data_IF_306314174660
#
_entry.id   IF_306314174660
#
_cell.length_a   1.000
_cell.length_b   1.000
_cell.length_c   1.000
_cell.angle_alpha   90.00
_cell.angle_beta   90.00
_cell.angle_gamma   90.00
#
_symmetry.space_group_name_H-M   'P 1'
#
loop_
_entity.id
_entity.type
_entity.pdbx_description
1 polymer ?
#
# COMPACT_ATOMS: atom_id res chain seq x y z
N UNK A 1 17.88 -9.91 14.38
CA UNK A 1 16.44 -10.12 13.81
C UNK A 1 15.33 -9.37 14.21
N UNK A 2 15.02 -9.62 14.88
CA UNK A 2 13.59 -9.38 16.30
C UNK A 2 13.84 -7.47 15.51
N UNK A 3 14.90 -7.14 15.86
CA UNK A 3 14.98 -5.84 15.63
C UNK A 3 15.10 -4.86 14.29
N UNK A 4 15.17 -5.38 13.56
CA UNK A 4 15.00 -5.57 11.88
C UNK A 4 13.46 -5.23 11.79
N UNK A 5 12.45 -5.80 12.34
CA UNK A 5 11.37 -6.27 12.12
C UNK A 5 10.14 -4.85 12.94
N UNK A 6 11.23 -4.74 14.12
CA UNK A 6 10.18 -4.19 14.66
C UNK A 6 10.66 -2.68 14.14
N UNK A 7 11.07 -2.49 13.35
CA UNK A 7 11.45 -1.24 12.24
C UNK A 7 10.01 -0.68 11.91
N UNK A 8 9.10 -1.90 11.48
CA UNK A 8 8.32 -1.83 10.92
C UNK A 8 6.70 -0.91 11.48
N UNK A 9 7.12 -0.87 13.00
CA UNK A 9 6.50 0.38 13.58
C UNK A 9 6.01 1.31 13.29
N UNK A 10 7.70 1.94 12.90
CA UNK A 10 7.68 3.18 12.73
C UNK A 10 6.77 3.23 11.32
N UNK A 11 6.13 2.83 10.48
CA UNK A 11 4.56 3.02 9.63
C UNK A 11 3.45 3.81 10.63
N UNK A 12 3.01 4.55 9.32
CA UNK A 12 1.54 4.77 10.08
C UNK A 12 0.50 3.89 9.59
N UNK A 13 0.83 2.67 8.78
CA UNK A 13 -0.17 1.62 8.53
C UNK A 13 -0.20 0.84 9.66
N UNK A 14 -1.65 0.05 10.58
CA UNK A 14 -1.68 -0.40 11.34
C UNK A 14 -0.89 -1.93 11.51
N UNK A 15 -1.61 -2.14 9.81
CA UNK A 15 -1.43 -3.79 9.20
C UNK A 15 0.13 -3.99 9.72
N UNK A 16 0.93 -2.92 8.88
CA UNK A 16 2.43 -3.28 8.82
C UNK A 16 2.92 -2.99 10.07
N UNK A 17 2.36 -2.39 11.60
CA UNK A 17 2.72 -2.87 12.78
C UNK A 17 2.64 -4.19 13.42
N UNK A 18 1.47 -4.45 13.23
CA UNK A 18 0.87 -5.31 13.76
C UNK A 18 1.64 -6.76 13.50
N UNK A 19 1.84 -6.89 11.64
CA UNK A 19 2.90 -7.59 10.80
C UNK A 19 4.03 -7.77 11.91
N UNK A 20 4.73 -6.76 11.90
CA UNK A 20 6.11 -6.45 12.14
C UNK A 20 6.32 -6.77 13.82
N UNK A 21 5.19 -6.64 14.79
CA UNK A 21 5.33 -7.12 15.79
C UNK A 21 5.11 -8.89 16.39
N UNK A 22 4.45 -9.23 15.55
CA UNK A 22 3.89 -11.29 15.11
C UNK A 22 5.01 -11.66 15.04
N UNK A 23 6.17 -11.03 13.87
CA UNK A 23 7.16 -11.67 13.08
C UNK A 23 8.50 -11.55 14.69
N UNK A 24 8.81 -10.28 15.43
CA UNK A 24 9.16 -10.16 16.04
C UNK A 24 9.26 -10.86 17.28
N UNK A 25 7.98 -11.00 17.56
CA UNK A 25 7.57 -12.16 18.62
C UNK A 25 7.84 -13.75 18.58
N UNK A 26 8.11 -13.57 17.18
CA UNK A 26 7.97 -15.42 16.24
C UNK A 26 9.64 -15.66 16.35
N UNK A 27 10.30 -14.68 16.18
CA UNK A 27 11.63 -14.83 16.12
C UNK A 27 12.29 -14.97 17.77
N UNK A 28 11.91 -14.41 18.45
CA UNK A 28 12.37 -14.46 20.09
C UNK A 28 11.85 -15.82 20.50
N UNK A 29 11.10 -16.50 20.08
CA UNK A 29 9.94 -17.83 20.67
C UNK A 29 10.92 -18.42 19.94
N UNK A 30 11.01 -18.55 18.20
CA UNK A 30 11.93 -19.24 17.86
C UNK A 30 13.68 -19.82 18.08
N UNK A 31 13.95 -18.63 19.18
CA UNK A 31 15.71 -18.33 19.31
C UNK A 31 15.08 -19.27 20.99
N UNK A 32 14.38 -19.22 21.50
CA UNK A 32 14.10 -19.44 23.30
C UNK A 32 14.04 -21.44 22.69
N UNK A 33 13.44 -21.73 21.58
CA UNK A 33 13.06 -23.28 21.14
C UNK A 33 14.30 -23.80 20.89
N UNK A 34 15.04 -23.08 19.67
CA UNK A 34 16.33 -23.47 19.79
C UNK A 34 17.76 -23.67 20.58
N UNK A 35 17.57 -22.82 21.58
CA UNK A 35 18.34 -22.40 22.79
C UNK A 35 18.27 -24.21 23.13
N UNK A 36 17.01 -23.93 23.87
CA UNK A 36 16.19 -25.35 25.00
C UNK A 36 16.24 -26.56 24.12
N UNK A 37 16.46 -26.62 22.70
CA UNK A 37 16.51 -27.70 22.01
C UNK A 37 17.91 -28.19 21.73
N UNK A 38 18.65 -27.50 21.43
CA UNK A 38 19.96 -27.36 21.56
C UNK A 38 20.46 -28.21 22.67
N UNK A 39 20.31 -27.52 23.99
CA UNK A 39 21.06 -28.20 25.04
C UNK A 39 20.30 -29.52 25.35
N UNK A 40 19.05 -29.81 25.13
CA UNK A 40 18.40 -30.82 25.09
C UNK A 40 18.78 -32.12 24.21
N UNK A 41 18.95 -32.31 22.78
CA UNK A 41 19.79 -32.89 21.43
C UNK A 41 21.15 -32.97 22.15
N UNK A 42 21.58 -32.35 22.32
CA UNK A 42 23.64 -31.78 23.37
C UNK A 42 23.05 -33.26 24.01
N UNK A 43 22.74 -32.94 25.16
CA UNK A 43 22.59 -33.75 26.52
C UNK A 43 22.35 -35.51 26.00
N UNK A 44 21.51 -35.78 25.21
CA UNK A 44 21.29 -37.07 24.95
C UNK A 44 22.05 -37.41 23.78
N UNK A 45 22.57 -36.56 22.91
CA UNK A 45 23.51 -37.22 21.73
C UNK A 45 24.73 -37.33 23.23
N UNK A 46 25.03 -36.77 23.81
CA UNK A 46 26.83 -37.02 24.12
C UNK A 46 26.33 -37.77 25.42
N UNK A 47 25.41 -38.40 25.57
CA UNK A 47 24.70 -40.08 26.55
C UNK A 47 25.09 -41.01 25.93
N UNK A 48 24.75 -41.09 24.68
CA UNK A 48 25.09 -42.09 24.12
C UNK A 48 26.13 -42.47 22.78
N UNK A 49 27.19 -41.08 22.67
CA UNK A 49 28.58 -41.53 22.11
C UNK A 49 30.04 -40.99 22.76
N UNK A 50 30.09 -41.83 23.55
CA UNK A 50 31.82 -42.19 24.05
C UNK A 50 32.25 -42.95 22.91
N UNK A 51 32.22 -43.00 22.12
CA UNK A 51 33.32 -43.12 20.66
C UNK A 51 33.66 -42.57 20.29
N UNK A 52 35.30 -42.07 19.63
CA UNK A 52 35.92 -40.89 19.10
C UNK A 52 35.67 -41.17 18.05
N UNK A 53 34.97 -40.28 17.12
CA UNK A 53 34.32 -39.86 16.07
C UNK A 53 36.03 -39.66 15.82
N UNK A 54 36.24 -40.77 14.50
CA UNK A 54 37.09 -41.21 13.54
C UNK A 54 37.32 -39.88 12.61
N UNK A 55 37.99 -39.00 12.96
CA UNK A 55 37.78 -37.86 11.52
C UNK A 55 38.14 -39.31 10.44
N UNK A 56 37.29 -39.46 9.62
CA UNK A 56 37.02 -39.44 8.22
C UNK A 56 37.64 -38.63 7.45
N UNK A 57 39.36 -38.53 6.79
CA UNK A 57 40.04 -38.26 6.22
C UNK A 57 39.17 -38.10 4.69
N UNK A 58 37.78 -37.89 4.62
CA UNK A 58 36.88 -38.08 3.23
C UNK A 58 37.54 -37.21 2.06
N UNK A 59 38.53 -38.07 1.57
CA UNK A 59 38.76 -37.75 0.16
C UNK A 59 37.32 -37.67 -0.89
N UNK A 60 36.78 -37.46 -0.34
CA UNK A 60 35.24 -37.45 -0.87
C UNK A 60 34.98 -36.66 -1.91
N UNK A 61 34.96 -37.15 -3.65
CA UNK A 61 34.76 -35.93 -4.43
C UNK A 61 33.76 -35.11 -4.61
N UNK A 62 32.58 -34.90 -3.35
CA UNK A 62 32.44 -33.68 -3.01
C UNK A 62 33.34 -32.70 -2.10
N UNK A 63 34.53 -33.09 -1.76
CA UNK A 63 35.05 -32.66 -0.55
C UNK A 63 36.44 -31.48 -1.26
N UNK A 64 36.56 -32.61 -2.69
CA UNK A 64 37.71 -32.26 -3.89
C UNK A 64 36.81 -31.12 -4.49
N UNK A 65 35.77 -31.23 -4.74
CA UNK A 65 34.60 -30.39 -5.55
C UNK A 65 34.44 -28.93 -4.75
N UNK A 66 34.01 -28.91 -3.73
CA UNK A 66 34.27 -28.06 -2.39
C UNK A 66 35.70 -26.95 -2.47
N UNK A 67 36.65 -27.59 -2.38
CA UNK A 67 37.84 -26.85 -2.45
C UNK A 67 37.87 -26.42 -3.71
N UNK A 68 37.78 -27.03 -4.78
CA UNK A 68 38.30 -26.10 -6.12
C UNK A 68 37.37 -25.49 -6.32
N UNK A 69 36.20 -25.78 -6.05
CA UNK A 69 35.44 -24.61 -6.09
C UNK A 69 35.13 -23.16 -4.96
N UNK A 70 36.00 -23.19 -3.98
CA UNK A 70 36.30 -22.41 -2.74
C UNK A 70 37.58 -21.45 -3.50
N UNK A 71 38.59 -22.45 -3.87
CA UNK A 71 39.95 -21.80 -4.74
C UNK A 71 39.72 -21.45 -5.78
N UNK A 72 38.49 -21.55 -6.58
CA UNK A 72 38.30 -20.64 -7.67
C UNK A 72 37.59 -19.49 -7.49
N UNK A 73 36.98 -19.63 -6.45
CA UNK A 73 35.77 -18.11 -6.27
C UNK A 73 36.84 -17.30 -5.28
N UNK A 74 37.85 -17.56 -4.21
CA UNK A 74 39.06 -17.33 -3.66
C UNK A 74 39.78 -16.18 -4.29
N UNK A 75 40.24 -16.80 -5.76
CA UNK A 75 40.92 -15.87 -6.91
C UNK A 75 40.26 -14.93 -7.18
N UNK A 76 38.98 -14.80 -7.33
CA UNK A 76 38.27 -13.75 -8.02
C UNK A 76 37.42 -12.69 -7.02
N UNK A 77 38.31 -12.10 -5.86
CA UNK A 77 37.41 -11.35 -4.78
C UNK A 77 36.85 -9.86 -5.93
N UNK A 78 37.93 -9.41 -6.39
CA UNK A 78 38.18 -8.17 -6.78
C UNK A 78 37.08 -7.64 -8.23
N UNK A 79 37.28 -9.07 -8.91
CA UNK A 79 35.93 -8.66 -9.88
C UNK A 79 33.95 -9.21 -9.51
N UNK A 80 34.26 -10.20 -8.46
CA UNK A 80 32.93 -10.16 -8.37
C UNK A 80 32.72 -9.23 -7.06
N UNK A 81 33.37 -8.51 -6.37
CA UNK A 81 33.03 -7.59 -6.11
C UNK A 81 32.70 -6.02 -7.11
N UNK A 82 33.25 -6.14 -7.91
CA UNK A 82 33.19 -5.06 -8.92
C UNK A 82 31.29 -5.44 -9.75
N UNK A 83 31.23 -6.61 -9.49
CA UNK A 83 29.84 -7.13 -10.81
C UNK A 83 28.97 -6.84 -9.68
N UNK A 84 29.46 -7.42 -8.57
CA UNK A 84 28.26 -7.17 -7.56
C UNK A 84 27.86 -5.74 -6.86
N UNK A 85 28.87 -4.73 -6.93
CA UNK A 85 28.71 -3.34 -7.20
C UNK A 85 27.92 -2.74 -8.33
N UNK A 86 28.51 -3.37 -9.12
CA UNK A 86 27.33 -2.54 -10.42
C UNK A 86 26.14 -2.93 -10.86
N UNK A 87 25.88 -4.34 -10.17
CA UNK A 87 24.50 -4.94 -10.24
C UNK A 87 23.28 -4.00 -9.46
N UNK A 88 24.35 -3.85 -7.90
CA UNK A 88 23.74 -2.86 -6.65
C UNK A 88 23.09 -1.52 -6.93
N UNK A 89 24.41 -0.75 -7.88
CA UNK A 89 23.96 0.57 -8.38
C UNK A 89 23.21 0.29 -9.26
N UNK A 90 22.63 -0.44 -10.57
CA UNK A 90 22.10 -0.49 -11.55
C UNK A 90 20.35 -0.73 -10.54
N UNK A 91 20.62 -1.38 -9.80
CA UNK A 91 19.48 -2.20 -8.94
C UNK A 91 19.00 -1.07 -8.12
N UNK A 92 19.53 -0.04 -7.50
CA UNK A 92 18.87 0.67 -6.95
C UNK A 92 18.73 1.75 -8.09
N UNK A 93 19.09 2.44 -8.53
CA UNK A 93 18.45 3.30 -9.84
C UNK A 93 17.29 2.56 -10.57
N UNK A 94 17.18 1.34 -10.89
CA UNK A 94 15.99 1.01 -11.10
C UNK A 94 14.48 1.00 -10.45
N UNK A 95 14.49 1.25 -9.27
CA UNK A 95 13.76 0.86 -8.05
C UNK A 95 12.95 2.00 -7.84
N UNK A 96 13.63 3.22 -8.06
CA UNK A 96 12.61 4.86 -8.34
C UNK A 96 11.42 4.55 -9.50
N UNK A 97 11.70 3.55 -10.48
CA UNK A 97 10.81 3.47 -11.87
C UNK A 97 9.99 2.44 -11.89
N UNK A 98 9.31 1.58 -10.59
CA UNK A 98 8.82 0.63 -10.41
C UNK A 98 7.13 1.26 -10.07
N UNK A 99 6.57 1.39 -11.10
CA UNK A 99 4.90 1.35 -10.90
C UNK A 99 4.51 0.81 -9.50
N UNK A 100 4.08 1.29 -8.80
CA UNK A 100 2.87 1.05 -7.62
C UNK A 100 1.69 0.12 -8.08
N UNK A 101 1.31 -0.95 -8.25
CA UNK A 101 -0.27 -1.30 -8.73
C UNK A 101 -1.21 -1.41 -7.65
N UNK A 102 -1.78 0.07 -7.79
CA UNK A 102 -2.95 0.40 -6.28
C UNK A 102 -4.14 -0.02 -6.85
N UNK A 103 -4.58 -0.82 -8.02
CA UNK A 103 -5.68 -1.34 -8.40
C UNK A 103 -5.50 -2.50 -7.61
N UNK A 104 -6.62 -2.70 -6.33
CA UNK A 104 -6.93 -4.19 -5.65
C UNK A 104 -8.10 -5.07 -6.75
N UNK A 105 -8.85 -4.74 -7.62
CA UNK A 105 -9.09 -5.41 -7.88
C UNK A 105 -8.25 -6.74 -9.11
N UNK A 106 -6.85 -5.77 -9.18
CA UNK A 106 -6.16 -6.98 -10.15
C UNK A 106 -5.61 -7.98 -9.36
N UNK A 107 -5.60 -7.72 -8.00
CA UNK A 107 -5.10 -8.78 -7.30
C UNK A 107 -6.39 -9.82 -6.90
N UNK A 108 -6.85 -9.85 -7.42
CA UNK A 108 -8.51 -11.13 -7.40
C UNK A 108 -8.41 -11.46 -8.84
N UNK A 109 -8.36 -13.04 -8.65
CA UNK A 109 -8.39 -13.69 -9.63
C UNK A 109 -9.26 -13.40 -11.17
N UNK A 110 -8.53 -12.66 -11.91
CA UNK A 110 -9.95 -12.15 -12.95
C UNK A 110 -10.46 -13.25 -13.81
N UNK A 111 -10.13 -14.58 -13.77
CA UNK A 111 -11.18 -15.63 -14.10
C UNK A 111 -12.45 -15.94 -13.32
N UNK A 112 -12.49 -15.46 -11.78
CA UNK A 112 -13.79 -15.79 -10.93
C UNK A 112 -15.24 -15.06 -11.75
N UNK A 113 -15.82 -15.78 -11.61
CA UNK A 113 -17.26 -15.60 -12.89
C UNK A 113 -18.58 -14.60 -11.69
N UNK A 114 -18.01 -14.33 -10.86
CA UNK A 114 -18.47 -13.36 -9.83
C UNK A 114 -17.77 -11.70 -10.69
N UNK A 115 -16.54 -11.69 -10.46
CA UNK A 115 -16.09 -10.62 -11.43
C UNK A 115 -16.50 -9.71 -12.49
N UNK A 116 -16.27 -10.89 -13.64
CA UNK A 116 -16.78 -11.24 -14.92
C UNK A 116 -18.18 -10.48 -14.88
N UNK A 117 -19.06 -11.38 -13.77
CA UNK A 117 -20.33 -10.86 -13.76
C UNK A 117 -20.36 -9.07 -13.05
N UNK A 118 -19.79 -8.72 -11.99
CA UNK A 118 -19.77 -7.76 -12.32
C UNK A 118 -19.08 -6.66 -13.03
N UNK A 119 -18.05 -6.79 -13.60
CA UNK A 119 -17.77 -5.81 -14.96
C UNK A 119 -18.78 -5.91 -15.86
N UNK A 120 -19.45 -6.81 -16.17
CA UNK A 120 -20.37 -7.12 -17.32
C UNK A 120 -22.06 -5.87 -16.92
N UNK A 121 -22.04 -6.13 -15.74
CA UNK A 121 -23.37 -5.22 -15.05
C UNK A 121 -22.76 -3.74 -14.76
N UNK A 122 -21.01 -3.21 -14.91
CA UNK A 122 -20.64 -2.02 -14.66
C UNK A 122 -20.34 -1.65 -16.09
N UNK A 123 -20.19 -2.19 -17.46
CA UNK A 123 -20.26 -1.52 -18.63
C UNK A 123 -21.27 -1.07 -18.90
N UNK A 124 -22.56 -2.00 -18.29
CA UNK A 124 -24.06 -1.48 -18.79
C UNK A 124 -24.65 -0.16 -17.55
N UNK A 125 -24.37 -0.29 -16.71
CA UNK A 125 -24.58 0.70 -15.19
C UNK A 125 -23.32 2.38 -15.26
N UNK A 126 -22.00 1.93 -15.91
CA UNK A 126 -21.58 2.90 -16.07
C UNK A 126 -20.49 2.44 -14.51
N UNK A 127 -19.86 3.46 -13.86
CA UNK A 127 -18.90 3.65 -12.77
C UNK A 127 -19.75 3.65 -11.23
N UNK A 128 -19.58 2.68 -9.99
CA UNK A 128 -19.63 2.90 -9.58
C UNK A 128 -19.28 2.95 -8.06
N UNK A 129 -17.62 4.10 -8.34
CA UNK A 129 -17.15 4.99 -7.82
C UNK A 129 -17.16 5.68 -7.50
N UNK A 130 -17.80 6.45 -6.05
CA UNK A 130 -18.16 7.57 -5.69
C UNK A 130 -17.03 8.25 -4.52
N UNK A 131 -16.35 9.15 -4.90
CA UNK A 131 -15.97 10.14 -3.74
C UNK A 131 -16.61 11.14 -3.17
N UNK A 132 -17.23 10.72 -1.65
CA UNK A 132 -17.74 11.44 -0.63
C UNK A 132 -17.35 12.51 0.04
N UNK A 133 -18.33 13.91 0.10
CA UNK A 133 -17.93 14.74 1.00
C UNK A 133 -19.32 14.95 1.61
N UNK A 134 -19.23 14.88 3.16
CA UNK A 134 -19.98 15.68 3.54
C UNK A 134 -19.54 17.04 4.26
N UNK A 135 -20.96 17.55 3.82
CA UNK A 135 -21.00 19.19 4.20
C UNK A 135 -22.08 19.27 5.37
N UNK A 136 -21.30 20.35 6.43
CA UNK A 136 -21.83 20.72 8.02
C UNK A 136 -21.92 21.77 7.83
N UNK A 137 -23.23 21.92 8.03
CA UNK A 137 -23.74 23.39 8.41
C UNK A 137 -24.80 23.33 9.81
N UNK A 138 -25.17 24.93 9.95
CA UNK A 138 -26.12 24.78 10.82
C UNK A 138 -27.51 24.56 10.35
N UNK A 139 -27.84 24.87 9.15
CA UNK A 139 -29.12 24.25 8.42
C UNK A 139 -28.63 24.00 6.93
N UNK A 140 -28.44 22.87 6.62
CA UNK A 140 -27.92 22.38 4.86
C UNK A 140 -29.15 22.22 4.20
N UNK A 141 -30.22 22.53 4.65
CA UNK A 141 -32.01 23.06 3.86
C UNK A 141 -31.83 24.32 3.55
N UNK A 142 -30.65 25.53 3.96
CA UNK A 142 -31.07 26.50 3.42
C UNK A 142 -30.79 27.03 2.17
N UNK A 143 -31.86 28.09 1.79
CA UNK A 143 -30.79 28.51 0.25
C UNK A 143 -29.58 28.41 -0.17
N UNK A 144 -28.90 29.31 0.87
CA UNK A 144 -27.49 29.53 0.72
C UNK A 144 -26.47 28.30 0.51
N UNK A 145 -26.67 27.14 1.16
CA UNK A 145 -25.88 26.34 1.57
C UNK A 145 -26.39 25.00 0.62
N UNK A 146 -27.70 25.23 -0.23
CA UNK A 146 -27.98 24.68 -1.67
C UNK A 146 -27.68 24.74 -2.74
N UNK A 147 -27.45 26.23 -2.84
CA UNK A 147 -27.27 26.84 -4.26
C UNK A 147 -25.72 26.99 -4.30
N UNK A 148 -25.13 26.81 -2.96
CA UNK A 148 -23.29 26.64 -2.64
C UNK A 148 -23.20 24.97 -3.14
N UNK A 149 -24.00 24.22 -3.19
CA UNK A 149 -23.30 22.86 -3.19
C UNK A 149 -23.71 22.56 -4.69
N UNK A 150 -24.67 23.19 -5.07
CA UNK A 150 -25.02 23.49 -6.97
C UNK A 150 -23.92 23.71 -7.45
N UNK A 151 -23.49 25.11 -6.95
CA UNK A 151 -22.44 25.33 -7.81
C UNK A 151 -20.99 25.23 -7.62
N UNK A 152 -21.08 24.70 -6.48
CA UNK A 152 -19.18 23.97 -6.57
C UNK A 152 -19.57 22.64 -7.19
N UNK A 153 -21.09 21.49 -6.75
CA UNK A 153 -21.31 20.48 -7.83
C UNK A 153 -20.81 20.81 -9.12
N UNK A 154 -21.01 21.35 -9.82
CA UNK A 154 -21.51 21.61 -11.52
C UNK A 154 -20.43 22.38 -11.64
N UNK A 155 -19.24 23.21 -10.65
CA UNK A 155 -18.13 23.41 -11.09
C UNK A 155 -16.66 22.14 -10.81
N UNK A 156 -17.65 21.54 -10.07
CA UNK A 156 -16.08 20.21 -10.20
C UNK A 156 -16.33 19.70 -11.67
N UNK A 157 -17.88 19.10 -12.22
CA UNK A 157 -17.79 18.23 -13.07
C UNK A 157 -17.40 19.31 -14.44
N UNK A 158 -17.78 20.40 -14.70
CA UNK A 158 -17.25 21.24 -15.45
C UNK A 158 -16.19 21.03 -15.99
N UNK A 159 -15.36 21.19 -14.68
CA UNK A 159 -13.97 21.42 -14.63
C UNK A 159 -13.09 20.30 -14.61
N UNK A 160 -13.11 18.74 -14.60
CA UNK A 160 -12.94 17.59 -14.28
C UNK A 160 -13.33 16.67 -15.03
N UNK A 161 -13.15 16.30 -16.10
CA UNK A 161 -13.48 15.06 -17.07
C UNK A 161 -13.52 13.85 -16.90
N UNK A 162 -12.91 13.69 -15.53
CA UNK A 162 -12.68 12.37 -15.09
C UNK A 162 -14.11 12.16 -13.47
N UNK A 163 -14.74 13.02 -13.69
CA UNK A 163 -15.79 13.04 -12.84
C UNK A 163 -17.19 12.99 -13.45
N UNK A 164 -17.84 12.51 -13.89
CA UNK A 164 -19.03 11.53 -14.70
C UNK A 164 -20.41 12.54 -14.00
N UNK A 165 -20.64 12.52 -12.78
CA UNK A 165 -21.79 12.98 -12.07
C UNK A 165 -21.51 13.51 -10.71
N UNK A 166 -22.43 14.60 -10.14
CA UNK A 166 -22.58 14.67 -8.62
C UNK A 166 -23.91 14.35 -8.49
N UNK A 167 -24.43 13.69 -7.10
CA UNK A 167 -25.10 13.21 -6.71
C UNK A 167 -25.41 14.40 -5.05
N UNK A 168 -26.31 15.08 -4.95
CA UNK A 168 -26.38 15.69 -3.77
C UNK A 168 -27.75 16.34 -3.46
N UNK A 169 -28.36 17.24 -2.61
CA UNK A 169 -29.46 17.35 -2.36
C UNK A 169 -30.17 18.48 -3.52
N UNK A 170 -28.88 19.80 -3.92
CA UNK A 170 -29.68 20.13 -4.98
C UNK A 170 -30.14 19.53 -6.36
N UNK A 171 -28.91 18.13 -6.30
CA UNK A 171 -29.16 17.77 -7.42
C UNK A 171 -30.93 16.62 -7.78
N UNK A 172 -31.34 16.23 -6.99
CA UNK A 172 -32.32 15.65 -6.36
C UNK A 172 -33.40 16.74 -6.46
N UNK A 173 -33.16 17.82 -5.88
CA UNK A 173 -34.11 18.99 -6.26
C UNK A 173 -34.49 19.39 -7.75
N UNK A 174 -33.20 19.50 -8.04
CA UNK A 174 -33.29 19.56 -9.85
C UNK A 174 -33.86 18.87 -10.51
N UNK A 175 -33.68 17.49 -10.25
CA UNK A 175 -34.51 16.23 -10.61
C UNK A 175 -36.08 16.13 -10.43
N UNK A 176 -36.32 16.78 -9.34
CA UNK A 176 -37.47 17.09 -8.97
C UNK A 176 -38.78 18.23 -9.75
N UNK A 177 -37.40 19.34 -9.72
CA UNK A 177 -38.34 20.90 -10.14
C UNK A 177 -37.81 21.51 -11.47
N UNK A 178 -36.85 20.69 -12.15
CA UNK A 178 -36.22 21.28 -13.43
C UNK A 178 -35.63 22.65 -13.00
N UNK A 179 -35.27 22.99 -12.05
CA UNK A 179 -35.13 24.38 -11.75
C UNK A 179 -33.82 24.34 -11.18
N UNK A 180 -32.85 25.37 -12.11
CA UNK A 180 -31.05 25.26 -11.43
C UNK A 180 -30.98 26.29 -10.44
N UNK A 181 -31.59 27.69 -10.24
CA UNK A 181 -31.86 28.72 -8.96
C UNK A 181 -32.73 28.34 -8.05
N UNK A 182 -31.81 28.09 -6.71
CA UNK A 182 -32.39 27.57 -5.72
C UNK A 182 -32.34 28.75 -4.23
N UNK A 183 -32.10 30.33 -5.43
CA UNK A 183 -32.05 31.32 -4.13
C UNK A 183 -33.51 31.79 -4.12
N UNK A 184 -34.83 30.85 -4.15
CA UNK A 184 -35.98 31.32 -3.91
C UNK A 184 -36.12 31.39 -2.49
N UNK A 185 -37.77 32.03 -2.14
CA UNK A 185 -37.81 31.41 -0.58
C UNK A 185 -37.76 30.48 0.01
N UNK A 186 -37.50 30.61 1.37
CA UNK A 186 -36.92 29.33 2.27
C UNK A 186 -38.33 28.60 2.27
N UNK A 187 -39.38 28.89 2.52
CA UNK A 187 -40.43 28.62 2.68
C UNK A 187 -41.01 27.56 1.82
N UNK A 188 -40.66 27.91 0.08
CA UNK A 188 -41.02 26.98 -0.95
C UNK A 188 -39.94 25.12 -1.11
N UNK A 189 -38.82 26.28 -0.37
CA UNK A 189 -37.70 25.26 -0.61
C UNK A 189 -38.31 23.73 0.49
N UNK A 190 -37.78 24.18 1.62
CA UNK A 190 -38.53 23.38 2.82
C UNK A 190 -39.92 22.86 2.13
N UNK A 191 -41.03 23.13 1.64
CA UNK A 191 -42.50 22.78 1.01
C UNK A 191 -41.64 21.50 -0.20
N UNK A 192 -41.04 21.45 -1.20
CA UNK A 192 -40.31 20.92 -1.78
C UNK A 192 -39.77 19.88 -0.75
N UNK A 193 -38.66 20.27 -0.02
CA UNK A 193 -37.98 19.14 -0.08
C UNK A 193 -38.88 17.97 1.66
N UNK A 194 -39.90 18.63 1.92
CA UNK A 194 -41.20 18.02 2.76
C UNK A 194 -41.79 16.70 1.60
N UNK A 195 -41.93 17.40 0.44
CA UNK A 195 -42.48 16.22 -0.55
C UNK A 195 -41.69 15.50 -1.02
N UNK A 196 -40.18 15.31 -0.83
CA UNK A 196 -39.14 14.25 -1.07
C UNK A 196 -39.75 13.05 -0.39
N UNK A 197 -39.85 11.72 -1.05
CA UNK A 197 -39.53 10.54 -0.43
C UNK A 197 -38.89 10.31 0.14
N UNK A 198 -39.01 9.84 1.69
CA UNK A 198 -38.54 9.86 3.26
C UNK A 198 -36.82 8.87 3.02
N UNK A 199 -37.21 7.96 2.11
CA UNK A 199 -36.00 7.37 1.61
C UNK A 199 -35.22 8.24 0.75
N UNK A 200 -35.05 9.08 -0.27
CA UNK A 200 -34.30 9.63 -1.08
C UNK A 200 -33.82 10.93 -0.33
N UNK A 201 -34.41 11.62 0.92
CA UNK A 201 -33.76 12.62 1.64
C UNK A 201 -33.10 11.73 2.72
N UNK A 202 -32.74 10.95 3.36
CA UNK A 202 -32.19 10.26 4.30
C UNK A 202 -31.08 9.68 3.45
N UNK A 203 -30.34 9.51 2.12
CA UNK A 203 -29.33 9.24 1.76
C UNK A 203 -28.46 10.33 1.38
N UNK A 204 -29.38 11.59 1.35
CA UNK A 204 -28.25 12.88 1.11
C UNK A 204 -28.16 14.34 2.65
N UNK A 205 -29.45 13.78 3.48
CA UNK A 205 -29.21 14.87 4.42
C UNK A 205 -29.65 14.06 5.74
N UNK A 206 -29.17 13.98 6.67
CA UNK A 206 -28.95 14.14 8.12
C UNK A 206 -30.17 14.27 8.61
N UNK A 207 -30.98 13.34 9.35
CA UNK A 207 -32.32 13.35 10.12
C UNK A 207 -32.01 15.27 10.78
N UNK A 208 -31.13 15.60 11.43
CA UNK A 208 -30.98 16.78 12.45
C UNK A 208 -31.01 18.42 11.36
N UNK A 209 -31.10 17.94 9.77
CA UNK A 209 -30.44 18.84 8.85
C UNK A 209 -29.05 19.57 8.95
N UNK A 210 -28.19 18.88 10.09
CA UNK A 210 -26.56 19.68 9.76
C UNK A 210 -26.25 18.96 8.86
N UNK A 211 -26.44 17.78 8.19
CA UNK A 211 -25.42 17.23 7.85
C UNK A 211 -26.00 17.26 6.15
N UNK A 212 -25.27 17.17 5.24
CA UNK A 212 -25.16 16.22 3.66
C UNK A 212 -24.21 16.09 3.08
N UNK A 213 -24.76 15.25 2.25
CA UNK A 213 -23.53 14.13 1.32
C UNK A 213 -23.76 15.06 -0.45
N UNK A 214 -22.41 15.58 -0.57
CA UNK A 214 -22.05 15.04 -2.12
C UNK A 214 -20.98 13.99 -2.58
N UNK A 215 -21.82 13.18 -3.47
CA UNK A 215 -21.02 12.24 -4.01
C UNK A 215 -20.66 12.49 -5.67
N UNK A 216 -18.95 12.41 -5.58
CA UNK A 216 -18.98 12.65 -7.30
C UNK A 216 -18.67 11.10 -7.69
N UNK A 217 -19.36 10.86 -8.58
CA UNK A 217 -18.88 9.70 -9.74
C UNK A 217 -17.72 10.00 -10.12
N UNK A 218 -16.72 9.17 -10.22
CA UNK A 218 -15.42 9.15 -10.68
C UNK A 218 -15.30 8.49 -11.58
N UNK A 219 -14.66 8.18 -13.06
CA UNK A 219 -14.44 7.39 -14.06
C UNK A 219 -13.69 6.66 -13.74
N UNK A 220 -13.91 5.04 -13.51
CA UNK A 220 -13.44 3.74 -13.22
C UNK A 220 -11.78 3.29 -13.81
N UNK A 221 -11.75 4.22 -14.87
CA UNK A 221 -10.33 3.81 -15.53
C UNK A 221 -9.49 4.56 -14.53
N UNK A 222 -8.97 5.59 -13.86
CA UNK A 222 -8.97 6.43 -12.79
C UNK A 222 -8.09 4.68 -12.21
N UNK A 223 -6.83 5.06 -11.74
CA UNK A 223 -5.98 4.39 -11.03
C UNK A 223 -5.87 5.20 -9.33
N UNK A 224 -5.85 4.45 -8.76
CA UNK A 224 -5.89 5.22 -7.01
C UNK A 224 -5.11 5.83 -6.69
N UNK A 225 -3.83 6.04 -7.51
CA UNK A 225 -3.19 7.17 -7.18
C UNK A 225 -3.83 8.41 -7.94
N UNK A 226 -4.30 8.38 -9.46
CA UNK A 226 -4.87 9.36 -9.93
C UNK A 226 -6.19 9.99 -9.49
N UNK A 227 -6.66 9.00 -8.64
CA UNK A 227 -8.16 8.98 -7.49
C UNK A 227 -7.64 9.98 -6.76
N UNK A 228 -6.81 9.49 -6.06
CA UNK A 228 -6.35 10.56 -4.96
C UNK A 228 -5.77 12.01 -4.98
N UNK A 229 -5.02 12.11 -6.16
CA UNK A 229 -4.73 13.34 -6.90
C UNK A 229 -6.13 14.32 -6.96
N UNK A 230 -7.02 13.88 -7.47
CA UNK A 230 -8.16 14.06 -8.25
C UNK A 230 -8.83 14.66 -6.88
N UNK A 231 -9.22 14.05 -5.87
CA UNK A 231 -9.29 13.83 -4.84
C UNK A 231 -8.70 15.48 -3.87
N UNK A 232 -7.61 15.50 -4.05
CA UNK A 232 -6.73 16.48 -3.52
C UNK A 232 -7.24 17.64 -3.98
N UNK A 233 -7.09 17.95 -5.07
CA UNK A 233 -7.37 19.11 -6.65
C UNK A 233 -8.67 19.46 -5.64
N UNK A 234 -9.74 18.82 -5.75
CA UNK A 234 -11.05 18.95 -5.25
C UNK A 234 -11.35 19.79 -3.81
N UNK A 235 -10.33 18.76 -2.78
CA UNK A 235 -10.27 18.88 -1.50
C UNK A 235 -9.68 20.63 -1.44
N UNK A 236 -8.43 20.89 -2.04
CA UNK A 236 -7.88 22.27 -2.28
C UNK A 236 -8.89 22.94 -3.17
N UNK A 237 -9.76 22.90 -3.53
CA UNK A 237 -10.32 24.05 -4.86
C UNK A 237 -11.96 24.09 -3.48
N UNK A 238 -12.44 24.03 -2.61
CA UNK A 238 -13.20 23.84 -1.52
C UNK A 238 -13.42 25.47 -1.13
N UNK A 239 -14.39 25.93 -1.87
CA UNK A 239 -14.72 27.87 -1.69
C UNK A 239 -15.74 28.16 -0.53
N UNK A 240 -15.67 27.37 0.68
CA UNK A 240 -17.11 27.40 1.54
C UNK A 240 -17.18 28.53 2.05
N UNK A 241 -18.28 29.11 1.57
CA UNK A 241 -18.84 30.41 3.07
C UNK A 241 -18.40 30.03 4.46
N UNK A 242 -18.03 31.38 5.37
CA UNK A 242 -18.36 30.96 6.89
C UNK A 242 -19.07 30.60 7.48
N UNK A 243 -19.13 28.98 7.85
CA UNK A 243 -20.20 28.38 8.20
C UNK A 243 -20.67 26.89 7.73
N UNK A 244 -19.58 26.70 6.94
CA UNK A 244 -20.18 25.25 6.00
C UNK A 244 -18.68 24.79 5.91
N UNK A 245 -18.54 23.52 6.40
CA UNK A 245 -17.66 23.06 6.54
C UNK A 245 -17.68 21.68 6.15
N UNK A 246 -16.57 21.31 4.76
CA UNK A 246 -16.80 20.62 3.69
C UNK A 246 -15.59 19.44 3.74
N UNK A 247 -15.82 18.26 4.28
CA UNK A 247 -14.37 16.97 4.86
C UNK A 247 -15.18 15.92 3.64
N UNK A 248 -14.14 15.42 3.28
CA UNK A 248 -13.67 14.34 2.57
C UNK A 248 -13.81 12.78 3.41
N UNK A 249 -14.93 11.92 3.34
CA UNK A 249 -15.90 10.68 3.83
C UNK A 249 -15.65 9.69 3.05
N UNK A 250 -16.32 8.45 3.78
CA UNK A 250 -16.78 7.33 3.47
C UNK A 250 -15.35 6.29 2.95
N UNK A 251 -15.81 5.24 2.64
CA UNK A 251 -14.70 4.06 2.44
C UNK A 251 -14.00 3.92 1.38
N UNK A 252 -14.38 4.89 -0.04
CA UNK A 252 -13.01 5.11 -0.96
C UNK A 252 -12.13 6.39 -0.11
N UNK A 253 -12.30 6.66 0.45
CA UNK A 253 -11.52 8.48 0.44
C UNK A 253 -10.62 7.75 1.90
N UNK A 254 -11.00 6.59 2.64
CA UNK A 254 -10.15 5.91 4.04
C UNK A 254 -9.29 4.70 3.21
N UNK A 255 -10.01 4.60 1.93
CA UNK A 255 -8.87 3.59 1.28
C UNK A 255 -7.67 4.49 0.24
N UNK A 256 -8.41 5.65 0.00
CA UNK A 256 -7.32 6.54 -0.92
C UNK A 256 -6.14 6.86 0.12
N UNK A 257 -6.46 7.45 1.33
CA UNK A 257 -5.52 7.77 2.28
C UNK A 257 -4.81 7.08 2.99
N UNK A 258 -5.34 5.23 3.25
CA UNK A 258 -4.86 4.09 3.23
C UNK A 258 -3.69 3.57 2.54
N UNK A 259 -3.74 4.11 1.54
CA UNK A 259 -2.72 4.07 -0.06
C UNK A 259 -1.59 4.73 0.71
N UNK A 260 -2.22 6.02 0.51
CA UNK A 260 -1.26 7.57 0.60
C UNK A 260 -0.28 7.19 2.40
N UNK A 261 -0.96 7.02 2.87
CA UNK A 261 -0.13 6.96 4.14
C UNK A 261 0.41 5.69 4.19
N UNK A 262 0.62 4.55 3.48
CA UNK A 262 1.44 3.69 3.37
C UNK A 262 2.93 3.45 2.71
N UNK A 263 2.42 4.66 1.51
CA UNK A 263 3.40 4.95 0.56
C UNK A 263 4.52 5.92 0.93
N UNK A 264 4.07 7.02 1.81
CA UNK A 264 4.10 7.94 2.48
C UNK A 264 5.55 7.96 3.23
N UNK A 265 5.47 6.94 3.44
CA UNK A 265 6.91 6.57 4.50
C UNK A 265 7.16 5.75 4.07
N UNK A 266 7.00 5.04 3.21
CA UNK A 266 8.42 4.06 2.47
C UNK A 266 10.04 4.39 2.55
N UNK A 267 10.27 5.66 2.06
CA UNK A 267 11.19 6.20 2.32
C UNK A 267 12.39 6.29 3.70
N UNK A 268 11.59 7.25 4.44
CA UNK A 268 11.42 7.03 6.29
C UNK A 268 11.97 5.69 6.18
N UNK A 269 10.91 4.57 6.26
CA UNK A 269 11.07 3.19 6.68
C UNK A 269 12.25 2.29 6.06
N UNK A 270 12.65 2.74 4.83
CA UNK A 270 13.65 2.20 3.85
C UNK A 270 14.69 2.72 4.61
N UNK A 271 15.06 4.32 4.57
CA UNK A 271 16.65 4.93 5.35
C UNK A 271 16.51 4.40 7.01
N UNK A 272 15.10 4.71 7.81
CA UNK A 272 15.11 3.98 9.17
C UNK A 272 16.14 3.21 9.58
N UNK A 273 15.70 2.17 8.78
CA UNK A 273 15.70 0.08 8.60
C UNK A 273 17.23 0.07 7.90
N UNK A 274 17.67 0.95 7.14
CA UNK A 274 18.91 0.88 6.97
C UNK A 274 20.29 1.47 7.80
N UNK A 275 19.68 2.80 8.67
CA UNK A 275 20.72 3.15 9.22
C UNK A 275 20.64 2.34 10.92
N UNK A 276 19.63 1.54 10.87
CA UNK A 276 19.40 0.98 12.80
C UNK A 276 20.32 -0.66 12.20
N UNK A 277 20.36 -0.87 11.02
CA UNK A 277 20.38 -2.17 10.62
C UNK A 277 22.40 -2.13 10.51
N UNK A 278 23.02 -0.69 9.88
CA UNK A 278 23.57 -0.90 9.39
C UNK A 278 24.53 -0.61 10.93
N UNK A 279 24.09 0.05 11.94
CA UNK A 279 24.79 0.40 13.29
C UNK A 279 25.05 -0.96 14.49
N UNK A 280 23.87 -1.34 14.07
CA UNK A 280 23.81 -2.48 14.49
C UNK A 280 24.92 -3.76 14.30
N UNK A 281 25.06 -3.98 13.09
CA UNK A 281 26.30 -4.51 12.35
C UNK A 281 27.36 -4.06 12.91
N UNK A 282 27.90 -2.78 12.54
CA UNK A 282 28.82 -2.31 12.83
C UNK A 282 29.21 -2.65 13.94
N UNK A 283 28.13 -2.10 15.33
CA UNK A 283 28.35 -2.74 16.81
C UNK A 283 29.20 -3.91 16.80
N UNK A 284 28.37 -4.92 15.87
CA UNK A 284 28.72 -6.07 16.67
C UNK A 284 29.87 -6.57 15.86
N UNK A 285 30.15 -6.27 14.95
CA UNK A 285 31.60 -6.67 14.36
C UNK A 285 32.52 -5.83 14.85
N UNK A 286 32.51 -4.61 15.42
CA UNK A 286 33.43 -3.68 16.28
C UNK A 286 34.21 -4.59 17.87
N UNK A 287 32.67 -5.43 17.83
CA UNK A 287 32.68 -5.97 19.21
C UNK A 287 33.58 -7.43 18.88
N UNK A 288 33.68 -8.29 17.93
CA UNK A 288 34.12 -9.51 18.10
C UNK A 288 35.54 -9.64 17.02
N UNK A 289 35.46 -8.71 15.94
CA UNK A 289 36.48 -8.73 14.68
C UNK A 289 37.42 -7.56 15.67
N UNK A 290 38.50 -7.28 16.41
CA UNK A 290 39.40 -6.31 16.84
C UNK A 290 39.87 -6.44 14.87
N UNK A 291 39.93 -5.08 14.67
CA UNK A 291 41.09 -4.18 13.90
C UNK A 291 41.06 -4.99 12.49
N UNK A 292 39.60 -5.17 11.47
CA UNK A 292 39.47 -5.52 10.14
C UNK A 292 38.72 -4.42 9.31
N UNK A 293 38.92 -3.33 9.20
CA UNK A 293 38.12 -2.35 8.50
C UNK A 293 37.26 -2.85 7.12
N UNK A 294 38.51 -3.89 6.51
CA UNK A 294 37.44 -4.27 5.37
C UNK A 294 36.16 -4.92 5.40
N UNK A 295 35.86 -6.10 6.64
CA UNK A 295 35.02 -6.78 7.08
C UNK A 295 33.55 -5.79 7.34
N UNK A 296 33.87 -4.65 7.64
CA UNK A 296 32.62 -3.58 7.82
C UNK A 296 32.06 -2.68 6.83
N UNK A 297 33.31 -2.41 5.91
CA UNK A 297 33.16 -2.07 4.80
C UNK A 297 32.49 -2.98 3.44
N UNK A 298 32.55 -4.16 3.52
CA UNK A 298 32.13 -5.27 2.77
C UNK A 298 30.41 -5.62 3.40
N UNK A 299 30.09 -5.50 4.70
CA UNK A 299 28.84 -5.66 5.49
C UNK A 299 28.06 -4.28 5.48
N UNK A 300 28.67 -3.01 5.28
CA UNK A 300 27.86 -1.53 5.11
C UNK A 300 27.34 -1.82 3.79
N UNK A 301 28.48 -2.62 2.28
CA UNK A 301 28.33 -2.24 0.89
C UNK A 301 27.33 -3.41 0.47
N UNK A 302 26.91 -4.84 1.31
CA UNK A 302 26.41 -5.79 0.71
C UNK A 302 24.77 -5.32 0.21
N UNK A 303 23.89 -5.57 -0.63
CA UNK A 303 22.74 -4.87 -1.55
C UNK A 303 22.06 -5.87 -0.97
N UNK A 304 21.59 -6.32 0.38
CA UNK A 304 20.88 -7.76 0.74
C UNK A 304 19.18 -7.67 0.43
N UNK A 305 18.44 -6.66 -0.19
CA UNK A 305 17.23 -5.92 -0.55
C UNK A 305 17.50 -5.59 -1.66
N UNK A 306 17.89 -4.80 -2.67
CA UNK A 306 17.93 -4.16 -3.94
C UNK A 306 17.93 -5.51 -4.95
N UNK A 307 18.72 -6.30 -4.76
CA UNK A 307 18.93 -7.53 -5.63
C UNK A 307 17.85 -8.25 -5.68
N UNK A 308 16.97 -8.14 -5.02
CA UNK A 308 15.78 -8.60 -4.94
C UNK A 308 14.71 -8.41 -5.95
N UNK A 309 14.58 -7.15 -5.26
CA UNK A 309 13.40 -6.15 -5.99
C UNK A 309 14.10 -5.97 -7.83
N UNK A 310 15.20 -5.90 -8.17
CA UNK A 310 15.48 -5.89 -9.55
C UNK A 310 15.62 -7.19 -10.13
N UNK A 311 15.68 -8.43 -9.29
CA UNK A 311 15.12 -9.53 -10.09
C UNK A 311 13.76 -9.86 -10.34
N UNK A 312 12.98 -9.00 -9.70
CA UNK A 312 11.58 -8.84 -10.13
C UNK A 312 11.45 -7.61 -10.94
N UNK A 313 11.46 -6.61 -11.24
CA UNK A 313 11.71 -5.68 -12.06
C UNK A 313 12.41 -6.11 -13.71
N UNK A 314 13.11 -6.78 -13.74
CA UNK A 314 13.77 -7.90 -15.00
C UNK A 314 12.35 -8.66 -15.67
N UNK A 315 11.73 -9.39 -14.43
CA UNK A 315 10.77 -10.07 -14.68
C UNK A 315 9.11 -9.74 -14.76
N UNK A 316 9.35 -8.22 -14.77
CA UNK A 316 7.98 -7.38 -15.32
C UNK A 316 7.01 -7.65 -13.95
N UNK A 317 7.56 -8.43 -12.76
CA UNK A 317 6.45 -7.90 -11.52
C UNK A 317 5.89 -6.81 -10.90
N UNK A 318 5.05 -6.37 -10.90
CA UNK A 318 3.94 -5.51 -10.28
C UNK A 318 4.11 -5.29 -8.40
N UNK A 319 4.66 -4.60 -7.39
CA UNK A 319 5.01 -4.69 -6.06
C UNK A 319 3.57 -4.03 -5.52
N UNK A 320 3.03 -5.37 -4.51
CA UNK A 320 1.72 -4.85 -4.21
C UNK A 320 1.78 -4.96 -2.61
N UNK A 321 0.30 -4.90 -1.64
CA UNK A 321 0.89 -4.41 -0.14
C UNK A 321 1.07 -5.77 0.60
N UNK A 322 0.77 -7.07 -0.06
CA UNK A 322 1.50 -8.78 0.40
C UNK A 322 2.03 -9.26 -0.24
N UNK A 323 2.54 -9.67 -1.80
CA UNK A 323 2.88 -9.90 -2.15
C UNK A 323 3.96 -9.43 -3.81
N UNK A 324 4.65 -9.66 -4.50
CA UNK A 324 5.60 -9.43 -5.75
C UNK A 324 5.03 -10.96 -6.17
N UNK A 325 3.98 -11.14 -6.70
CA UNK A 325 4.21 -12.30 -8.19
C UNK A 325 4.54 -11.81 -9.43
N UNK A 326 5.24 -12.93 -10.04
CA UNK A 326 5.48 -13.17 -11.32
C UNK A 326 4.47 -12.70 -12.04
N UNK A 327 4.49 -11.94 -13.56
CA UNK A 327 3.46 -11.95 -14.25
C UNK A 327 3.12 -12.78 -14.91
N UNK A 328 1.76 -13.49 -14.93
CA UNK A 328 1.96 -14.52 -15.99
C UNK A 328 1.01 -14.98 -16.88
N UNK A 329 2.56 -15.10 -18.02
CA UNK A 329 1.84 -14.28 -19.73
C UNK A 329 0.07 -15.11 -19.91
N UNK A 330 -0.99 -14.56 -19.89
CA UNK A 330 -2.22 -15.22 -20.73
C UNK A 330 -1.91 -16.15 -22.14
N UNK A 331 -0.40 -16.28 -22.65
CA UNK A 331 -0.47 -17.04 -23.78
C UNK A 331 -0.71 -18.66 -22.80
N UNK A 332 -1.02 -18.84 -22.08
CA UNK A 332 -1.07 -20.44 -21.43
C UNK A 332 -2.36 -21.09 -21.41
N UNK A 333 -3.38 -20.58 -22.20
CA UNK A 333 -5.19 -20.85 -21.96
C UNK A 333 -5.43 -20.87 -23.16
N UNK A 334 -4.75 -21.05 -24.33
CA UNK A 334 -5.08 -21.80 -25.65
C UNK A 334 -4.91 -23.20 -26.14
N UNK A 335 -4.86 -24.13 -24.74
CA UNK A 335 -5.03 -25.33 -25.16
C UNK A 335 -5.25 -26.46 -23.54
N UNK A 336 -6.14 -26.59 -22.90
CA UNK A 336 -6.74 -27.42 -22.72
C UNK A 336 -8.47 -27.58 -22.66
#
# INVERSE_FOLDING_TARGET
>A
MALSFLTMLLSKAPMMQQFGVTLAIGVIFCYVIEICLLFSTFHLLDRKHTKPVKIINENTWLSRFLEKYTHWVGKLPIPILVVALVLSVIGFSTESSIPTETNLMKMIPQDLKALKDANSLQDVVGSTIFITYLVEADDVTDPDTINWMNLFGDKIVAQHKDVEEVTSLPQLLLQMTGNHDFSSDKEQLENLIKQMPPTLLKSVVSANKQYATMQFKVNQELSSAQQLELMNTITQQIDASDGIQVSPVGTQVMMLRGIDNVSANHNVITITSRRTRNRVRAAFIFRFEGTKHIGVIAALLTPNNTSSLVFHSIFNGSCNFGACEPFRDPMSQINS
#
